data_IF_582316769819
#
_entry.id   IF_582316769819
#
_cell.length_a   1.000
_cell.length_b   1.000
_cell.length_c   1.000
_cell.angle_alpha   90.00
_cell.angle_beta   90.00
_cell.angle_gamma   90.00
#
_symmetry.space_group_name_H-M   'P 1'
#
loop_
_entity.id
_entity.type
_entity.pdbx_description
1 polymer ?
#
# COMPACT_ATOMS: atom_id res chain seq x y z
N UNK A 1 2.43 -8.85 -27.11
CA UNK A 1 4.07 -9.18 -26.20
C UNK A 1 3.66 -10.03 -25.28
N UNK A 2 4.47 -10.38 -24.58
CA UNK A 2 4.71 -11.59 -23.92
C UNK A 2 4.63 -11.13 -22.85
N UNK A 3 4.04 -11.77 -21.51
CA UNK A 3 3.74 -11.33 -20.11
C UNK A 3 4.27 -12.83 -19.45
N UNK A 4 4.90 -12.40 -18.59
CA UNK A 4 4.84 -13.65 -17.16
C UNK A 4 3.83 -12.63 -16.02
N UNK A 5 3.30 -14.10 -15.23
CA UNK A 5 2.80 -13.19 -14.25
C UNK A 5 3.33 -13.98 -12.89
N UNK A 6 3.53 -13.03 -11.42
CA UNK A 6 3.46 -13.80 -10.23
C UNK A 6 1.95 -13.13 -9.52
N UNK A 7 1.21 -13.97 -9.37
CA UNK A 7 -0.19 -13.22 -8.95
C UNK A 7 -1.08 -14.48 -7.77
N UNK A 8 -1.81 -14.53 -7.89
CA UNK A 8 -2.64 -14.95 -7.14
C UNK A 8 -4.19 -15.09 -8.12
N UNK A 9 -5.31 -15.97 -7.80
CA UNK A 9 -6.17 -16.11 -8.35
C UNK A 9 -6.86 -15.03 -9.46
N UNK A 10 -6.55 -13.59 -8.96
CA UNK A 10 -7.18 -12.38 -9.26
C UNK A 10 -6.39 -12.16 -10.63
N UNK A 11 -5.49 -12.17 -10.49
CA UNK A 11 -4.46 -11.83 -11.91
C UNK A 11 -5.09 -13.21 -12.67
N UNK A 12 -5.23 -14.27 -12.41
CA UNK A 12 -6.03 -15.60 -13.35
C UNK A 12 -7.49 -14.94 -13.77
N UNK A 13 -7.84 -14.90 -13.27
CA UNK A 13 -9.68 -14.16 -13.95
C UNK A 13 -9.01 -12.96 -14.99
N UNK A 14 -7.92 -12.24 -14.04
CA UNK A 14 -8.04 -11.18 -15.34
C UNK A 14 -7.05 -11.16 -16.93
N UNK A 15 -6.68 -12.31 -17.23
CA UNK A 15 -5.84 -13.22 -18.44
C UNK A 15 -6.99 -14.29 -19.10
N UNK A 16 -8.52 -14.04 -18.37
CA UNK A 16 -9.43 -15.38 -19.14
C UNK A 16 -10.55 -13.91 -19.88
N UNK A 17 -10.20 -12.83 -20.04
CA UNK A 17 -10.90 -11.70 -20.84
C UNK A 17 -10.47 -12.34 -21.84
N UNK A 18 -11.02 -12.16 -22.87
CA UNK A 18 -10.66 -12.54 -24.48
C UNK A 18 -10.31 -10.54 -24.83
N UNK A 19 -10.50 -9.88 -24.02
CA UNK A 19 -9.76 -8.47 -24.20
C UNK A 19 -8.13 -8.10 -23.51
N UNK A 20 -8.23 -9.07 -22.89
CA UNK A 20 -6.49 -9.33 -22.44
C UNK A 20 -5.43 -9.09 -23.00
N UNK A 21 -4.47 -7.86 -23.49
CA UNK A 21 -3.49 -7.60 -24.15
C UNK A 21 -2.12 -8.40 -24.41
N UNK A 22 -2.00 -9.51 -23.96
CA UNK A 22 -0.95 -10.48 -23.60
C UNK A 22 -0.83 -11.33 -23.54
N UNK A 23 0.05 -12.28 -24.41
CA UNK A 23 0.16 -13.57 -25.16
C UNK A 23 1.26 -13.95 -23.15
N UNK A 24 0.10 -14.86 -22.57
CA UNK A 24 0.88 -15.00 -21.02
C UNK A 24 1.53 -16.12 -21.22
N UNK A 25 3.22 -16.51 -21.06
CA UNK A 25 4.07 -16.59 -21.16
C UNK A 25 4.27 -18.17 -20.12
N UNK A 26 4.34 -17.14 -18.93
CA UNK A 26 4.33 -18.17 -17.40
C UNK A 26 3.59 -17.52 -16.49
N UNK A 27 2.90 -18.71 -15.75
CA UNK A 27 1.48 -18.05 -15.10
C UNK A 27 2.33 -18.48 -13.25
N UNK A 28 2.88 -17.89 -12.50
CA UNK A 28 3.19 -17.97 -11.16
C UNK A 28 1.67 -17.78 -10.46
N UNK A 29 1.07 -18.95 -9.97
CA UNK A 29 -0.61 -18.66 -9.29
C UNK A 29 -0.17 -19.58 -7.69
N UNK A 30 -1.13 -18.49 -7.08
CA UNK A 30 -0.62 -18.80 -5.39
C UNK A 30 0.32 -19.11 -4.85
N UNK A 31 1.41 -18.37 -4.75
CA UNK A 31 2.65 -18.25 -4.68
C UNK A 31 3.24 -17.12 -3.87
N UNK A 32 3.49 -17.00 -2.64
CA UNK A 32 4.18 -15.73 -2.12
C UNK A 32 5.06 -15.47 -2.42
N UNK A 33 6.03 -14.69 -2.76
CA UNK A 33 7.41 -14.35 -2.84
C UNK A 33 8.58 -14.68 -2.00
N UNK A 34 8.36 -15.10 -0.86
CA UNK A 34 9.06 -16.12 0.19
C UNK A 34 9.01 -17.03 -0.41
N UNK A 35 7.73 -17.74 -0.47
CA UNK A 35 7.61 -18.84 -0.57
C UNK A 35 8.60 -19.70 -2.58
N UNK A 36 8.22 -18.67 -3.52
CA UNK A 36 9.24 -18.56 -4.74
C UNK A 36 10.24 -18.65 -4.70
N UNK A 37 11.07 -17.50 -4.22
CA UNK A 37 12.24 -17.48 -3.58
C UNK A 37 12.91 -18.18 -3.22
N UNK A 38 12.91 -18.99 -2.39
CA UNK A 38 13.25 -20.34 -1.23
C UNK A 38 13.58 -21.46 -1.96
N UNK A 39 14.45 -22.21 -1.12
CA UNK A 39 15.45 -23.31 -1.94
C UNK A 39 13.97 -24.26 -1.81
N UNK A 40 14.58 -25.47 -2.68
CA UNK A 40 13.02 -26.43 -2.95
C UNK A 40 13.29 -27.46 -1.55
N UNK A 41 12.26 -28.24 -1.95
CA UNK A 41 12.12 -29.00 -0.83
C UNK A 41 11.69 -30.26 -1.84
N UNK A 42 12.88 -31.61 -2.69
CA UNK A 42 12.43 -32.09 -3.81
C UNK A 42 11.39 -33.16 -3.44
N UNK A 43 10.34 -33.24 -3.80
CA UNK A 43 9.60 -34.52 -3.84
C UNK A 43 9.34 -34.97 -4.89
N UNK A 44 8.49 -36.46 -4.96
CA UNK A 44 8.08 -36.83 -6.31
C UNK A 44 5.71 -36.56 -5.99
N UNK A 45 5.83 -36.26 -7.09
CA UNK A 45 4.06 -36.48 -6.78
C UNK A 45 3.40 -37.77 -6.07
N UNK A 46 4.48 -38.92 -6.12
CA UNK A 46 3.57 -39.97 -5.04
C UNK A 46 3.85 -39.75 -3.63
N UNK A 47 4.55 -38.78 -3.29
CA UNK A 47 5.00 -38.44 -1.62
C UNK A 47 4.52 -37.52 -0.83
N UNK A 48 3.11 -37.19 -1.74
CA UNK A 48 2.22 -36.60 -1.38
C UNK A 48 0.52 -37.25 -1.36
N UNK A 49 0.49 -36.70 0.32
CA UNK A 49 -0.95 -37.83 0.18
C UNK A 49 -2.23 -36.80 0.72
N UNK A 50 -2.74 -36.76 -0.72
CA UNK A 50 -3.81 -36.63 -1.48
C UNK A 50 -4.08 -37.20 -2.98
N UNK A 51 -5.42 -37.36 -3.64
CA UNK A 51 -5.52 -38.04 -4.49
C UNK A 51 -6.40 -36.75 -5.60
N UNK A 52 -6.22 -35.76 -4.88
CA UNK A 52 -6.47 -34.61 -6.10
C UNK A 52 -5.28 -34.06 -6.85
N UNK A 53 -5.40 -33.87 -8.38
CA UNK A 53 -4.56 -34.05 -9.21
C UNK A 53 -4.09 -32.73 -8.91
N UNK A 54 -4.75 -32.00 -8.88
CA UNK A 54 -4.85 -30.53 -9.21
C UNK A 54 -3.89 -29.87 -7.22
N UNK A 55 -4.39 -30.60 -6.45
CA UNK A 55 -3.07 -30.55 -4.91
C UNK A 55 -2.35 -31.15 -5.21
N UNK A 56 -1.95 -32.02 -5.80
CA UNK A 56 -0.89 -32.61 -6.15
C UNK A 56 0.19 -31.98 -7.25
N UNK A 57 -0.55 -31.31 -8.29
CA UNK A 57 0.54 -30.72 -9.05
C UNK A 57 0.82 -29.33 -8.47
N UNK A 58 0.02 -28.80 -7.74
CA UNK A 58 0.25 -27.45 -7.19
C UNK A 58 1.49 -27.33 -6.07
N UNK A 59 1.02 -28.50 -5.27
CA UNK A 59 2.20 -28.42 -4.11
C UNK A 59 3.73 -29.38 -4.94
N UNK A 60 3.67 -29.81 -5.64
CA UNK A 60 4.69 -30.14 -6.30
C UNK A 60 5.05 -28.88 -6.75
N UNK A 61 4.86 -28.45 -7.53
CA UNK A 61 5.24 -26.75 -8.22
C UNK A 61 6.06 -26.13 -6.89
N UNK A 62 5.13 -25.69 -6.37
CA UNK A 62 6.00 -25.03 -4.73
C UNK A 62 7.09 -25.73 -4.10
N UNK A 63 7.14 -26.97 -3.96
CA UNK A 63 8.02 -27.74 -3.07
C UNK A 63 9.04 -27.88 -3.55
N UNK A 64 9.02 -28.12 -5.06
CA UNK A 64 10.11 -28.04 -5.97
C UNK A 64 10.59 -27.07 -6.61
N UNK A 65 9.88 -26.00 -6.40
CA UNK A 65 10.00 -24.07 -6.87
C UNK A 65 10.35 -24.27 -8.49
N UNK A 66 9.43 -24.84 -9.28
CA UNK A 66 9.31 -25.16 -10.57
C UNK A 66 9.00 -23.95 -11.64
N UNK A 67 8.58 -23.06 -10.63
CA UNK A 67 7.85 -21.64 -11.30
C UNK A 67 8.94 -20.56 -11.31
N UNK A 68 9.88 -20.82 -10.16
CA UNK A 68 10.91 -19.45 -10.11
C UNK A 68 11.86 -20.04 -11.30
N UNK A 69 12.42 -21.04 -12.18
CA UNK A 69 13.38 -21.34 -13.00
C UNK A 69 12.96 -21.07 -14.31
N UNK A 70 11.48 -21.14 -14.73
CA UNK A 70 10.96 -20.60 -15.72
C UNK A 70 11.08 -19.34 -15.76
N UNK A 71 10.80 -18.33 -14.76
CA UNK A 71 10.84 -16.83 -14.56
C UNK A 71 12.23 -16.67 -15.12
N UNK A 72 13.23 -16.95 -14.58
CA UNK A 72 14.55 -16.67 -14.47
C UNK A 72 15.15 -17.44 -15.90
N UNK A 73 14.47 -17.93 -16.47
CA UNK A 73 14.86 -18.36 -18.42
C UNK A 73 13.77 -17.90 -19.25
N UNK A 74 12.62 -16.82 -18.78
CA UNK A 74 11.97 -16.15 -19.84
C UNK A 74 12.22 -15.66 -20.14
N UNK A 75 11.62 -15.09 -21.77
CA UNK A 75 11.83 -13.81 -22.79
C UNK A 75 10.77 -13.29 -22.64
N UNK A 76 9.74 -12.84 -22.02
CA UNK A 76 8.70 -12.21 -21.61
C UNK A 76 9.17 -10.49 -21.69
N UNK A 77 8.33 -9.43 -21.98
CA UNK A 77 9.22 -8.42 -22.25
C UNK A 77 8.44 -7.27 -21.01
N UNK A 78 7.49 -8.33 -19.80
CA UNK A 78 6.61 -7.46 -19.31
C UNK A 78 6.24 -8.67 -17.93
N UNK A 79 6.69 -8.76 -16.96
CA UNK A 79 6.03 -8.69 -15.63
C UNK A 79 4.79 -8.51 -14.90
N UNK A 80 4.10 -8.91 -14.94
CA UNK A 80 2.60 -8.93 -13.85
C UNK A 80 2.80 -9.24 -12.44
N UNK A 81 2.28 -8.15 -11.43
CA UNK A 81 2.39 -8.94 -9.97
C UNK A 81 1.31 -8.43 -9.37
N UNK A 82 0.72 -9.33 -9.01
CA UNK A 82 -0.62 -8.89 -8.15
C UNK A 82 0.15 -9.44 -6.47
N UNK A 83 -0.37 -9.24 -5.38
CA UNK A 83 0.54 -9.38 -4.36
C UNK A 83 -0.39 -9.97 -3.37
N UNK A 84 -1.96 -10.43 -3.83
CA UNK A 84 -2.77 -11.32 -3.25
C UNK A 84 -2.25 -12.64 -2.51
N UNK A 85 -1.66 -13.19 -3.20
CA UNK A 85 -0.99 -14.35 -2.85
C UNK A 85 0.35 -14.55 -1.82
N UNK A 86 0.87 -13.01 -1.26
CA UNK A 86 1.03 -12.34 -0.04
C UNK A 86 0.15 -13.39 0.89
N UNK A 87 -1.15 -13.30 1.11
CA UNK A 87 -1.92 -13.56 2.45
C UNK A 87 -1.78 -14.98 2.54
N UNK A 88 -1.05 -15.84 1.97
CA UNK A 88 -1.28 -17.56 2.00
C UNK A 88 -0.63 -17.50 3.11
N UNK A 89 -1.28 -18.59 4.15
CA UNK A 89 -0.49 -18.99 5.13
C UNK A 89 0.92 -19.75 4.70
N UNK A 90 1.85 -19.68 5.32
CA UNK A 90 3.15 -19.76 5.34
C UNK A 90 3.89 -20.04 6.56
N UNK A 91 4.62 -21.77 6.28
CA UNK A 91 5.91 -22.43 7.22
C UNK A 91 6.69 -22.14 6.84
N UNK A 92 7.89 -22.30 7.74
CA UNK A 92 9.36 -22.02 7.52
C UNK A 92 10.30 -23.32 8.17
N UNK A 93 10.35 -24.22 7.31
CA UNK A 93 11.66 -25.02 7.41
C UNK A 93 12.84 -25.10 7.36
N UNK A 94 14.00 -25.67 7.77
CA UNK A 94 15.37 -25.69 7.12
C UNK A 94 15.76 -24.14 6.74
N UNK A 95 15.24 -22.84 6.90
CA UNK A 95 15.52 -21.38 6.90
C UNK A 95 14.73 -21.42 5.24
N UNK A 96 13.67 -22.57 4.97
CA UNK A 96 13.27 -22.09 3.60
C UNK A 96 11.65 -22.00 3.97
N UNK A 97 11.02 -21.08 2.79
CA UNK A 97 9.57 -21.16 2.76
C UNK A 97 8.73 -21.57 2.25
N UNK A 98 7.13 -22.17 2.45
CA UNK A 98 6.24 -22.94 1.87
C UNK A 98 5.35 -22.64 2.06
N UNK A 99 4.25 -23.07 1.09
CA UNK A 99 2.93 -22.44 1.37
C UNK A 99 2.59 -23.94 2.17
N UNK A 100 1.53 -23.34 3.69
CA UNK A 100 1.19 -24.31 4.12
C UNK A 100 0.48 -25.46 3.96
N UNK A 101 -0.68 -25.13 2.75
CA UNK A 101 -1.48 -26.36 2.58
C UNK A 101 -0.43 -27.15 1.50
N UNK A 102 0.79 -26.62 1.12
CA UNK A 102 1.60 -27.56 0.37
C UNK A 102 2.40 -28.63 0.88
N UNK A 103 2.64 -28.03 2.09
CA UNK A 103 3.35 -29.01 2.88
C UNK A 103 2.73 -29.90 4.02
N UNK A 104 1.96 -28.98 3.89
CA UNK A 104 0.64 -30.26 4.97
C UNK A 104 0.76 -31.58 4.44
N UNK A 105 1.00 -31.40 2.79
CA UNK A 105 0.41 -32.97 1.97
C UNK A 105 1.57 -33.42 2.18
N UNK A 106 2.35 -33.38 2.74
CA UNK A 106 3.52 -34.53 2.67
C UNK A 106 3.26 -35.83 3.70
N UNK A 107 3.74 -36.69 3.03
CA UNK A 107 3.25 -38.45 3.19
C UNK A 107 4.13 -38.47 4.66
N UNK A 108 4.64 -37.51 5.02
CA UNK A 108 5.85 -37.72 6.27
C UNK A 108 5.82 -36.42 7.32
N UNK A 109 5.51 -36.90 8.18
CA UNK A 109 5.45 -35.78 9.58
C UNK A 109 6.45 -34.83 9.47
N UNK A 110 6.58 -33.34 9.29
CA UNK A 110 8.13 -32.52 9.10
C UNK A 110 7.28 -31.73 10.07
N UNK A 111 8.39 -31.49 11.12
CA UNK A 111 8.46 -30.23 11.96
C UNK A 111 8.65 -28.77 11.31
N UNK A 112 7.61 -28.14 11.48
CA UNK A 112 8.04 -26.80 10.48
C UNK A 112 7.43 -25.69 11.82
N UNK A 113 7.41 -24.46 11.84
CA UNK A 113 7.58 -23.24 12.13
C UNK A 113 6.48 -22.02 11.83
N UNK A 114 5.34 -22.25 12.06
CA UNK A 114 4.51 -21.13 11.12
C UNK A 114 4.99 -19.69 10.83
N UNK A 115 4.81 -18.97 9.95
CA UNK A 115 5.17 -18.07 9.91
C UNK A 115 3.97 -16.67 9.91
N UNK A 116 4.41 -15.61 10.81
CA UNK A 116 3.43 -14.77 11.68
C UNK A 116 3.78 -13.44 10.03
N UNK A 117 2.57 -13.14 9.90
CA UNK A 117 2.56 -12.34 8.85
C UNK A 117 3.86 -10.55 8.91
N UNK A 118 4.37 -10.41 10.40
CA UNK A 118 5.28 -9.53 10.73
C UNK A 118 6.68 -10.09 9.67
N UNK A 119 6.81 -11.71 10.31
CA UNK A 119 7.99 -12.32 10.17
C UNK A 119 7.92 -12.52 8.32
N UNK A 120 6.98 -12.68 8.00
CA UNK A 120 6.76 -13.18 6.08
C UNK A 120 7.62 -11.52 5.52
N UNK A 121 6.79 -10.36 6.30
CA UNK A 121 6.89 -9.23 5.72
C UNK A 121 9.10 -8.50 6.00
N UNK A 122 9.53 -9.23 7.25
CA UNK A 122 10.79 -9.62 7.51
C UNK A 122 11.64 -9.83 6.35
N UNK A 123 11.76 -11.19 6.54
CA UNK A 123 11.76 -12.09 5.64
C UNK A 123 12.03 -11.70 3.96
N UNK A 124 11.11 -10.94 3.75
CA UNK A 124 10.81 -10.42 2.23
C UNK A 124 11.42 -9.30 2.01
N UNK A 125 11.52 -8.53 3.62
CA UNK A 125 12.74 -7.12 3.31
C UNK A 125 14.12 -7.53 3.05
N UNK A 126 14.57 -8.57 3.53
CA UNK A 126 15.75 -9.20 3.68
C UNK A 126 16.01 -10.20 2.21
N UNK A 127 14.87 -10.52 1.50
CA UNK A 127 15.28 -11.01 0.29
C UNK A 127 14.60 -9.80 -0.65
N UNK A 128 14.62 -8.95 -0.48
CA UNK A 128 14.34 -8.09 -1.67
C UNK A 128 14.88 -7.47 -2.57
N UNK A 129 16.58 -7.92 -2.39
CA UNK A 129 17.32 -7.73 -3.90
C UNK A 129 17.07 -9.19 -4.82
N UNK A 130 16.65 -9.88 -4.19
CA UNK A 130 16.59 -11.35 -5.16
C UNK A 130 15.07 -10.95 -5.83
N UNK A 131 14.48 -10.07 -5.32
CA UNK A 131 12.83 -9.73 -6.12
C UNK A 131 13.14 -8.82 -7.27
N UNK A 132 14.03 -8.18 -6.65
CA UNK A 132 14.75 -6.79 -7.80
C UNK A 132 15.35 -7.39 -8.91
N UNK A 133 16.90 -8.03 -8.43
CA UNK A 133 17.25 -9.13 -9.54
C UNK A 133 16.24 -9.69 -10.85
N UNK A 134 15.12 -10.49 -9.95
CA UNK A 134 14.11 -11.37 -10.90
C UNK A 134 13.57 -9.96 -11.98
N UNK A 135 12.72 -9.13 -11.07
CA UNK A 135 12.27 -7.68 -11.94
C UNK A 135 13.21 -6.87 -12.94
N UNK A 136 14.26 -6.60 -12.82
CA UNK A 136 14.81 -6.19 -13.35
C UNK A 136 15.25 -6.81 -15.03
N UNK A 137 14.63 -8.25 -15.35
CA UNK A 137 15.23 -9.24 -16.54
C UNK A 137 13.90 -8.46 -17.42
N UNK A 138 12.71 -7.74 -17.03
CA UNK A 138 11.42 -7.21 -17.87
C UNK A 138 12.02 -5.90 -17.93
N UNK A 139 11.78 -5.54 -18.94
CA UNK A 139 11.40 -4.81 -20.05
C UNK A 139 10.69 -3.28 -19.12
N UNK A 140 9.51 -3.84 -18.35
CA UNK A 140 8.76 -3.25 -17.96
C UNK A 140 8.06 -4.13 -16.62
N UNK A 141 7.69 -3.40 -15.34
CA UNK A 141 6.95 -4.46 -14.33
C UNK A 141 5.56 -3.64 -14.33
N UNK A 142 4.43 -4.30 -14.04
CA UNK A 142 2.95 -4.07 -13.86
C UNK A 142 2.86 -4.37 -12.56
N UNK A 143 2.14 -3.72 -11.93
CA UNK A 143 2.02 -3.92 -10.05
C UNK A 143 0.20 -4.02 -10.47
N UNK A 144 -0.11 -4.38 -9.85
CA UNK A 144 -1.35 -4.39 -9.51
C UNK A 144 -1.68 -4.12 -8.15
N UNK A 145 -2.28 -2.60 -8.10
CA UNK A 145 -2.25 -2.59 -6.49
C UNK A 145 -3.88 -2.86 -6.31
N UNK A 146 -4.16 -3.60 -5.42
CA UNK A 146 -5.53 -4.30 -4.84
C UNK A 146 -5.16 -5.02 -3.44
N UNK A 147 -6.00 -4.04 -2.76
CA UNK A 147 -6.16 -4.06 -1.29
C UNK A 147 -7.09 -5.36 -1.55
N UNK A 148 -6.92 -6.57 -0.33
CA UNK A 148 -7.91 -7.56 -0.33
C UNK A 148 -9.49 -7.10 0.59
N UNK A 149 -9.25 -5.95 1.08
CA UNK A 149 -10.30 -5.56 1.99
C UNK A 149 -10.90 -6.08 3.10
N UNK A 150 -9.74 -7.01 4.03
CA UNK A 150 -9.49 -7.66 5.13
C UNK A 150 -8.35 -7.02 5.99
N UNK A 151 -8.61 -7.95 7.37
CA UNK A 151 -7.46 -7.55 8.34
C UNK A 151 -5.94 -7.93 7.15
N UNK A 152 -5.35 -7.59 6.25
CA UNK A 152 -4.25 -7.99 5.47
C UNK A 152 -3.91 -6.88 4.62
N UNK A 153 -4.82 -6.03 5.28
CA UNK A 153 -5.05 -4.88 4.20
C UNK A 153 -3.37 -3.88 4.51
N UNK A 154 -2.97 -3.74 5.43
CA UNK A 154 -1.53 -2.95 5.78
C UNK A 154 -0.19 -3.64 5.47
N UNK A 155 -0.71 -5.37 5.55
CA UNK A 155 0.30 -6.16 5.05
C UNK A 155 0.57 -6.00 3.70
N UNK A 156 -0.80 -6.38 2.94
CA UNK A 156 -0.67 -5.98 1.75
C UNK A 156 -0.02 -4.52 0.77
N UNK A 157 -0.52 -3.48 1.47
CA UNK A 157 -0.36 -1.83 1.24
C UNK A 157 1.52 -2.00 1.97
N UNK A 158 1.88 -2.49 2.77
CA UNK A 158 2.99 -2.28 3.09
C UNK A 158 4.10 -3.38 2.17
N UNK A 159 3.71 -4.56 1.33
CA UNK A 159 4.50 -5.00 0.21
C UNK A 159 4.55 -3.96 -1.02
N UNK A 160 3.34 -3.94 -0.87
CA UNK A 160 2.90 -3.17 -2.38
C UNK A 160 4.22 -1.84 -1.98
N UNK A 161 4.01 -0.75 -1.23
CA UNK A 161 4.80 0.22 -0.48
C UNK A 161 6.37 0.20 -0.63
N UNK A 162 6.65 -1.28 -0.29
CA UNK A 162 8.24 -1.88 -0.43
C UNK A 162 8.76 -2.14 -1.92
N UNK A 163 7.93 -2.78 -2.61
CA UNK A 163 7.84 -3.04 -4.26
C UNK A 163 8.12 -1.78 -4.86
N UNK A 164 7.40 -1.01 -4.52
CA UNK A 164 6.82 0.16 -5.58
C UNK A 164 8.42 1.05 -5.18
N UNK A 165 8.87 1.49 -4.47
CA UNK A 165 9.84 2.24 -3.63
C UNK A 165 11.32 1.45 -4.12
N UNK A 166 11.08 0.67 -4.70
CA UNK A 166 12.39 -0.08 -5.11
C UNK A 166 12.74 -0.81 -6.42
N UNK A 167 11.34 -1.28 -7.31
CA UNK A 167 11.72 -1.12 -8.97
C UNK A 167 11.13 0.13 -9.88
N UNK A 168 12.49 0.18 -10.48
CA UNK A 168 12.60 1.30 -11.12
C UNK A 168 11.55 1.41 -12.76
N UNK A 169 11.26 0.36 -12.92
CA UNK A 169 10.64 0.08 -14.49
C UNK A 169 9.37 -0.06 -14.21
N UNK A 170 8.59 0.42 -13.47
CA UNK A 170 7.14 0.08 -12.96
C UNK A 170 5.85 1.15 -13.27
N UNK A 171 5.01 0.01 -14.07
CA UNK A 171 3.90 0.82 -13.91
C UNK A 171 2.60 0.25 -12.92
N UNK A 172 1.84 1.42 -12.42
CA UNK A 172 0.77 0.74 -11.09
C UNK A 172 -0.47 0.70 -12.37
N UNK A 173 -1.58 -0.51 -11.56
CA UNK A 173 -2.62 -0.19 -11.71
C UNK A 173 -3.75 -0.76 -10.59
N UNK A 174 -4.31 0.43 -10.16
CA UNK A 174 -5.17 0.15 -9.27
C UNK A 174 -6.69 -0.30 -9.51
N UNK A 175 -7.20 -1.11 -8.78
CA UNK A 175 -8.87 -1.18 -8.80
C UNK A 175 -9.16 -0.57 -7.95
N UNK A 176 -10.64 0.27 -8.48
CA UNK A 176 -11.39 0.44 -7.57
C UNK A 176 -12.65 -0.51 -6.64
N UNK A 177 -12.07 -0.68 -5.43
CA UNK A 177 -12.59 -1.90 -4.70
C UNK A 177 -13.19 -1.32 -3.67
N UNK A 178 -14.14 -0.26 -3.36
CA UNK A 178 -15.18 0.07 -2.94
C UNK A 178 -16.17 -0.58 -2.61
N UNK A 179 -16.24 -1.34 -1.34
CA UNK A 179 -17.93 -2.00 -1.05
C UNK A 179 -17.29 -3.30 -1.39
N UNK A 180 -16.36 -4.23 -1.82
CA UNK A 180 -16.31 -5.03 -2.17
C UNK A 180 -15.76 -5.71 -0.97
N UNK A 181 -16.18 -6.61 -0.02
CA UNK A 181 -15.92 -7.83 0.45
C UNK A 181 -14.91 -8.49 0.82
N UNK A 182 -14.47 -8.90 -0.32
CA UNK A 182 -13.61 -10.03 -0.70
C UNK A 182 -13.15 -9.49 -2.34
N UNK A 183 -11.57 -9.71 -2.32
CA UNK A 183 -11.60 -9.35 -3.92
C UNK A 183 -11.06 -10.85 -4.67
N UNK A 184 -10.76 -11.67 -3.72
CA UNK A 184 -10.23 -13.00 -4.47
C UNK A 184 -11.49 -13.16 -5.53
N UNK A 185 -13.38 -12.63 -5.03
CA UNK A 185 -14.27 -12.57 -5.68
C UNK A 185 -14.68 -11.56 -6.43
N UNK A 186 -13.68 -10.41 -6.33
CA UNK A 186 -14.09 -9.14 -7.03
C UNK A 186 -15.60 -9.54 -8.15
N UNK A 187 -16.19 -8.43 -8.03
CA UNK A 187 -17.54 -8.25 -9.14
C UNK A 187 -16.51 -8.48 -10.50
N UNK A 188 -17.47 -8.77 -11.72
CA UNK A 188 -17.01 -8.60 -13.20
C UNK A 188 -16.51 -7.39 -13.87
N UNK A 189 -16.44 -6.42 -13.31
CA UNK A 189 -16.41 -4.55 -13.65
C UNK A 189 -15.50 -4.38 -13.04
N UNK A 190 -14.79 -5.02 -11.96
CA UNK A 190 -13.55 -4.70 -11.52
C UNK A 190 -12.30 -5.28 -12.57
N UNK A 191 -12.26 -6.15 -12.93
CA UNK A 191 -11.88 -6.78 -14.08
C UNK A 191 -11.74 -6.46 -14.98
N UNK A 192 -12.97 -6.03 -15.38
CA UNK A 192 -13.23 -5.97 -17.16
C UNK A 192 -12.34 -4.08 -16.90
N UNK A 193 -12.35 -3.52 -15.85
CA UNK A 193 -11.67 -1.93 -15.73
C UNK A 193 -10.41 -2.32 -15.83
N UNK A 194 -9.72 -3.06 -15.13
CA UNK A 194 -8.28 -3.49 -15.26
C UNK A 194 -7.62 -3.55 -16.17
N UNK A 195 -8.36 -4.69 -17.13
CA UNK A 195 -8.05 -5.13 -18.73
C UNK A 195 -8.28 -4.23 -19.43
N UNK A 196 -9.52 -3.52 -19.28
CA UNK A 196 -8.91 -2.07 -20.21
C UNK A 196 -7.75 -1.14 -19.66
N UNK A 197 -8.07 -1.02 -19.22
CA UNK A 197 -6.49 -0.21 -18.84
C UNK A 197 -5.23 -1.03 -18.78
N UNK A 198 -5.14 -1.93 -18.62
CA UNK A 198 -4.04 -3.01 -19.57
C UNK A 198 -3.91 -2.40 -21.25
N UNK A 199 -4.94 -2.74 -21.92
CA UNK A 199 -5.19 -2.41 -23.21
C UNK A 199 -5.04 -1.37 -23.68
N UNK A 200 -4.78 0.27 -23.06
CA UNK A 200 -4.33 1.76 -23.02
C UNK A 200 -2.88 1.14 -22.89
N UNK A 201 -2.49 0.34 -22.36
CA UNK A 201 -1.05 0.73 -22.30
C UNK A 201 -0.20 0.34 -23.63
N UNK A 202 -1.37 -0.62 -24.32
CA UNK A 202 -0.60 -1.95 -25.73
C UNK A 202 -1.81 -0.98 -27.29
N UNK A 203 -1.91 0.03 -26.41
CA UNK A 203 -3.02 0.97 -27.52
C UNK A 203 -1.76 1.88 -28.28
N UNK A 204 -1.70 2.19 -29.71
CA UNK A 204 -1.03 3.12 -30.49
C UNK A 204 -2.31 3.95 -30.34
N UNK A 205 -3.29 4.50 -30.13
CA UNK A 205 -4.33 5.01 -30.41
C UNK A 205 -4.48 6.05 -29.71
N UNK A 206 -4.00 7.70 -30.13
CA UNK A 206 -4.33 9.00 -29.44
C UNK A 206 -5.30 9.32 -28.74
N UNK A 207 -6.72 8.54 -28.75
CA UNK A 207 -7.52 8.81 -28.32
C UNK A 207 -8.13 7.87 -26.90
N UNK A 208 -6.99 6.89 -26.66
CA UNK A 208 -7.14 5.83 -25.73
C UNK A 208 -6.29 6.22 -24.27
N UNK A 209 -5.91 7.18 -24.50
CA UNK A 209 -4.76 7.50 -23.30
C UNK A 209 -5.07 7.67 -21.95
N UNK A 210 -5.08 6.92 -20.87
CA UNK A 210 -5.24 7.49 -19.67
C UNK A 210 -4.42 8.60 -19.02
N UNK A 211 -5.30 9.89 -18.89
CA UNK A 211 -4.47 11.23 -18.86
C UNK A 211 -4.36 11.29 -17.70
N UNK A 212 -4.81 10.79 -16.28
CA UNK A 212 -4.91 11.45 -14.76
C UNK A 212 -4.58 10.64 -13.75
N UNK A 213 -3.67 10.61 -13.19
CA UNK A 213 -3.49 9.66 -11.75
C UNK A 213 -3.57 11.06 -10.48
N UNK A 214 -4.76 10.70 -10.12
CA UNK A 214 -5.90 11.51 -9.00
C UNK A 214 -5.43 10.92 -7.52
N UNK A 215 -5.33 12.08 -6.59
CA UNK A 215 -5.39 11.56 -5.06
C UNK A 215 -5.84 12.70 -4.26
N UNK A 216 -6.92 12.27 -3.03
CA UNK A 216 -7.04 13.52 -2.08
C UNK A 216 -6.73 12.60 -0.63
N UNK A 217 -5.64 13.24 -0.31
CA UNK A 217 -5.24 12.96 1.04
C UNK A 217 -5.22 13.79 2.16
N UNK A 218 -6.31 13.89 2.82
CA UNK A 218 -6.47 14.69 4.17
C UNK A 218 -6.85 15.95 3.44
N UNK A 219 -6.04 16.96 2.77
CA UNK A 219 -6.78 18.42 2.32
C UNK A 219 -6.10 19.06 0.91
N UNK A 220 -5.40 18.01 0.84
CA UNK A 220 -4.52 17.83 -0.80
C UNK A 220 -5.63 17.42 -1.67
N UNK A 221 -5.35 17.92 -3.16
CA UNK A 221 -6.17 17.12 -3.63
C UNK A 221 -5.15 17.38 -5.05
N UNK A 222 -4.55 16.19 -5.50
CA UNK A 222 -3.12 16.10 -6.10
C UNK A 222 -3.76 15.55 -7.82
N UNK A 223 -2.95 16.04 -8.89
CA UNK A 223 -3.07 15.17 -10.63
C UNK A 223 -2.21 14.82 -10.57
N UNK A 224 -1.92 14.20 -11.27
CA UNK A 224 -0.51 13.86 -12.05
C UNK A 224 -1.08 13.52 -13.61
N UNK A 225 -0.21 14.04 -14.50
CA UNK A 225 -0.75 13.65 -16.26
C UNK A 225 0.69 13.19 -16.52
N UNK A 226 -0.12 11.66 -16.87
CA UNK A 226 0.71 10.48 -17.89
C UNK A 226 1.20 11.03 -19.46
N UNK A 227 1.00 11.98 -20.02
CA UNK A 227 0.97 12.55 -21.22
C UNK A 227 3.04 12.50 -21.66
N UNK A 228 2.90 12.49 -22.64
CA UNK A 228 4.86 12.73 -23.11
C UNK A 228 5.29 13.83 -23.63
N UNK A 229 4.49 14.56 -24.45
CA UNK A 229 5.24 15.66 -24.80
C UNK A 229 5.22 17.24 -24.23
N UNK A 230 6.47 17.79 -24.49
CA UNK A 230 6.41 18.90 -24.06
C UNK A 230 5.38 20.23 -24.91
N UNK A 231 4.70 20.30 -23.55
CA UNK A 231 3.60 21.35 -23.95
C UNK A 231 3.24 22.25 -22.22
N UNK A 232 2.70 23.13 -22.34
CA UNK A 232 2.21 24.21 -21.25
C UNK A 232 0.31 23.66 -20.80
N UNK A 233 0.46 23.30 -19.84
CA UNK A 233 -0.38 23.36 -18.79
C UNK A 233 -1.43 24.51 -18.13
N UNK A 234 -2.37 24.18 -17.69
CA UNK A 234 -2.92 25.33 -16.96
C UNK A 234 -4.26 24.07 -16.25
N UNK A 235 -4.00 24.28 -14.89
CA UNK A 235 -4.83 23.32 -13.79
C UNK A 235 -6.00 24.47 -13.11
N UNK A 236 -7.07 24.10 -13.34
CA UNK A 236 -8.07 24.71 -12.16
C UNK A 236 -8.95 23.56 -11.32
N UNK A 237 -8.80 24.46 -10.18
CA UNK A 237 -9.78 23.98 -9.00
C UNK A 237 -11.24 23.92 -9.21
N UNK A 238 -12.34 23.34 -9.20
CA UNK A 238 -13.46 23.62 -9.08
C UNK A 238 -13.95 22.82 -7.71
N UNK A 239 -14.65 23.72 -7.08
CA UNK A 239 -15.51 23.70 -5.80
C UNK A 239 -17.03 23.84 -6.44
N UNK A 240 -17.97 22.51 -5.76
CA UNK A 240 -19.45 22.72 -5.64
C UNK A 240 -19.69 23.42 -7.29
N UNK A 241 -19.19 22.72 -8.52
CA UNK A 241 -19.32 22.82 -9.60
C UNK A 241 -19.00 24.27 -10.08
N UNK A 242 -18.52 25.05 -9.33
CA UNK A 242 -17.56 26.68 -9.52
C UNK A 242 -16.05 26.53 -9.34
N UNK A 243 -15.38 27.47 -10.57
CA UNK A 243 -13.68 27.70 -10.46
C UNK A 243 -13.59 28.39 -9.33
N UNK A 244 -12.71 27.48 -8.39
CA UNK A 244 -12.13 28.58 -6.88
C UNK A 244 -10.96 28.24 -7.30
N UNK A 245 -10.02 27.42 -7.44
CA UNK A 245 -8.01 28.11 -7.71
C UNK A 245 -7.84 27.67 -8.72
N UNK A 246 -6.71 28.16 -9.25
CA UNK A 246 -6.03 28.14 -10.98
C UNK A 246 -4.59 28.20 -11.00
N UNK A 247 -3.74 26.91 -11.21
CA UNK A 247 -2.55 27.04 -11.45
C UNK A 247 -1.89 28.21 -12.65
N UNK A 248 -0.79 28.82 -12.42
CA UNK A 248 0.00 29.47 -13.28
C UNK A 248 0.42 28.27 -14.70
N UNK A 249 0.60 28.79 -15.79
CA UNK A 249 1.04 27.57 -16.84
C UNK A 249 2.62 27.44 -16.46
N UNK A 250 2.22 26.15 -16.68
CA UNK A 250 3.59 25.41 -16.03
C UNK A 250 3.61 23.65 -17.32
N UNK A 251 4.53 23.59 -17.72
CA UNK A 251 5.14 22.45 -18.02
C UNK A 251 4.92 20.92 -17.23
N UNK A 252 5.34 21.46 -15.68
CA UNK A 252 4.59 20.39 -14.67
C UNK A 252 3.46 19.28 -14.92
N UNK A 253 3.69 17.98 -15.39
CA UNK A 253 2.44 17.30 -15.48
C UNK A 253 2.13 17.07 -14.17
N UNK A 254 2.85 17.83 -13.08
CA UNK A 254 1.78 17.43 -11.30
C UNK A 254 1.73 18.58 -10.90
N UNK A 255 0.03 18.67 -10.47
CA UNK A 255 -0.58 19.74 -9.51
C UNK A 255 -1.07 19.43 -8.33
N UNK A 256 -1.25 20.15 -7.51
CA UNK A 256 -1.94 19.99 -5.90
C UNK A 256 -2.61 21.17 -5.36
N UNK A 257 -3.49 20.67 -5.05
CA UNK A 257 -4.36 22.20 -4.47
C UNK A 257 -4.55 21.63 -2.74
N UNK A 258 -4.60 22.46 -1.65
CA UNK A 258 -4.82 22.80 -0.59
C UNK A 258 -6.48 22.81 -0.54
N UNK A 259 -7.47 22.06 0.27
CA UNK A 259 -9.10 21.95 0.17
C UNK A 259 -8.97 22.86 1.50
N UNK A 260 -9.55 24.12 1.77
CA UNK A 260 -9.47 24.65 3.00
C UNK A 260 -10.87 24.78 3.91
N UNK A 261 -11.72 24.13 2.71
CA UNK A 261 -13.75 24.05 3.44
C UNK A 261 -14.26 23.14 2.79
N UNK A 262 -15.36 22.23 3.49
CA UNK A 262 -15.83 21.48 3.23
C UNK A 262 -16.73 21.81 1.39
N UNK A 263 -16.97 20.43 0.53
CA UNK A 263 -17.13 20.56 -0.55
C UNK A 263 -16.85 19.62 -1.27
N UNK A 264 -17.80 19.87 -2.48
CA UNK A 264 -17.41 18.79 -3.80
C UNK A 264 -16.22 19.36 -4.69
N UNK A 265 -14.55 19.10 -4.80
CA UNK A 265 -13.91 19.26 -5.47
C UNK A 265 -13.59 18.63 -6.54
N UNK A 266 -13.02 19.36 -7.81
CA UNK A 266 -12.38 18.22 -8.82
C UNK A 266 -11.38 19.18 -9.96
N UNK A 267 -10.74 18.57 -10.36
CA UNK A 267 -9.69 19.55 -10.62
C UNK A 267 -10.04 19.17 -12.51
N UNK A 268 -9.89 20.65 -13.43
CA UNK A 268 -9.54 20.88 -14.48
C UNK A 268 -8.46 20.86 -15.45
N UNK A 269 -8.32 20.22 -16.13
CA UNK A 269 -6.76 20.48 -16.89
C UNK A 269 -6.90 20.88 -18.39
N UNK A 270 -6.34 22.06 -18.89
CA UNK A 270 -6.25 22.81 -20.25
C UNK A 270 -4.83 22.56 -20.69
N UNK A 271 -4.55 21.79 -21.96
CA UNK A 271 -3.36 21.91 -22.78
C UNK A 271 -3.72 23.57 -23.17
N UNK A 272 -2.48 23.56 -23.44
CA UNK A 272 -2.65 24.87 -24.51
C UNK A 272 -2.27 24.89 -25.72
N UNK A 273 -3.11 23.72 -26.72
CA UNK A 273 -3.63 23.39 -28.09
C UNK A 273 -4.75 23.59 -28.62
N UNK A 274 -4.61 23.82 -29.99
CA UNK A 274 -5.86 24.31 -30.49
C UNK A 274 -6.61 23.29 -30.63
N UNK A 275 -6.30 22.02 -30.51
CA UNK A 275 -6.64 20.86 -31.26
C UNK A 275 -6.88 19.77 -29.54
N UNK A 276 -6.90 19.86 -28.30
CA UNK A 276 -7.01 19.57 -27.06
C UNK A 276 -8.20 20.06 -26.46
N UNK A 277 -9.13 19.27 -26.62
CA UNK A 277 -10.09 19.55 -25.41
C UNK A 277 -9.91 19.52 -24.26
N UNK A 278 -9.94 20.51 -22.93
CA UNK A 278 -10.42 20.49 -21.59
C UNK A 278 -10.63 19.49 -21.12
N UNK A 279 -10.03 18.71 -20.06
CA UNK A 279 -10.57 17.14 -19.45
C UNK A 279 -11.02 17.79 -17.30
N UNK A 280 -11.42 17.17 -17.05
CA UNK A 280 -11.73 17.32 -15.76
C UNK A 280 -11.51 15.58 -14.88
N UNK A 281 -11.40 16.31 -13.40
CA UNK A 281 -10.93 15.05 -12.98
C UNK A 281 -12.50 14.58 -11.92
N UNK A 282 -12.16 13.64 -11.51
CA UNK A 282 -13.42 12.83 -10.31
C UNK A 282 -13.52 14.15 -9.54
N UNK A 283 -15.00 13.76 -8.75
CA UNK A 283 -15.53 14.28 -7.84
C UNK A 283 -15.09 13.76 -6.50
N UNK A 284 -14.14 14.69 -5.62
CA UNK A 284 -14.44 14.01 -3.90
C UNK A 284 -14.74 15.20 -3.02
N UNK A 285 -15.36 14.53 -2.04
CA UNK A 285 -16.20 15.40 -0.84
C UNK A 285 -14.50 15.32 0.44
N UNK A 286 -14.73 16.96 0.79
CA UNK A 286 -14.00 17.10 1.91
C UNK A 286 -14.97 17.50 2.93
N UNK A 287 -14.46 16.63 4.54
CA UNK A 287 -15.17 17.31 5.92
C UNK A 287 -14.55 17.34 6.73
N UNK A 288 -14.21 18.65 8.02
CA UNK A 288 -13.50 18.04 8.75
C UNK A 288 -13.83 17.02 10.25
N UNK A 289 -13.49 17.09 10.96
CA UNK A 289 -13.82 16.41 12.22
C UNK A 289 -13.91 17.15 13.82
N UNK A 290 -14.74 16.87 14.58
CA UNK A 290 -15.25 17.42 15.49
C UNK A 290 -15.15 16.58 16.81
N UNK A 291 -14.46 16.91 18.20
CA UNK A 291 -14.07 16.16 19.38
C UNK A 291 -14.82 15.60 20.28
N UNK A 292 -14.46 14.83 21.52
CA UNK A 292 -14.70 14.42 22.94
C UNK A 292 -14.00 13.84 23.99
N UNK A 293 -13.44 13.61 24.80
CA UNK A 293 -13.50 13.46 26.28
C UNK A 293 -13.78 11.91 26.63
N UNK A 294 -12.53 11.42 27.10
CA UNK A 294 -11.69 11.38 28.49
C UNK A 294 -10.30 10.25 28.25
N UNK A 295 -9.52 10.79 29.64
CA UNK A 295 -8.50 9.82 29.28
C UNK A 295 -8.27 8.89 30.21
N UNK A 296 -7.99 7.50 29.50
CA UNK A 296 -7.93 6.59 31.04
C UNK A 296 -6.20 6.43 30.93
N UNK A 297 -5.74 5.43 32.09
CA UNK A 297 -4.52 5.57 32.35
C UNK A 297 -4.17 3.84 31.27
N UNK A 298 -3.64 4.15 29.94
CA UNK A 298 -3.41 2.78 28.77
C UNK A 298 -2.39 2.40 28.98
N UNK A 299 -2.31 1.16 28.41
CA UNK A 299 -0.85 0.55 28.07
C UNK A 299 -0.30 0.93 27.16
N UNK A 300 -0.87 1.06 26.14
CA UNK A 300 -1.22 1.46 24.59
C UNK A 300 -1.40 2.50 24.13
N UNK A 301 -1.01 3.02 23.10
CA UNK A 301 -1.10 4.12 22.73
C UNK A 301 -1.52 4.15 21.21
N UNK A 302 -2.33 4.79 20.50
CA UNK A 302 -2.65 4.43 18.77
C UNK A 302 -2.04 5.96 18.23
N UNK A 303 -1.36 5.90 17.27
CA UNK A 303 -0.24 6.70 16.47
C UNK A 303 -1.03 7.85 15.64
N UNK A 304 -0.67 9.03 16.05
CA UNK A 304 -1.64 10.17 15.25
C UNK A 304 -1.07 9.95 13.64
N UNK A 305 -1.89 10.76 12.79
CA UNK A 305 -1.20 11.67 11.56
C UNK A 305 0.23 12.35 11.63
N UNK A 306 1.03 12.63 10.71
CA UNK A 306 2.46 13.17 10.91
C UNK A 306 2.12 14.23 11.38
N UNK A 307 1.10 15.37 11.36
CA UNK A 307 1.06 16.59 11.69
C UNK A 307 0.83 16.77 12.95
N UNK A 308 0.61 15.49 13.65
CA UNK A 308 0.28 15.71 15.39
C UNK A 308 1.29 14.72 15.87
N UNK A 309 2.21 13.95 15.36
CA UNK A 309 3.37 13.52 15.99
C UNK A 309 3.94 14.09 17.20
N UNK A 310 3.79 15.31 17.14
CA UNK A 310 4.34 16.19 18.98
C UNK A 310 3.05 15.50 20.06
N UNK A 311 1.76 14.76 19.41
CA UNK A 311 1.09 14.46 20.67
C UNK A 311 1.44 13.00 21.59
N UNK A 312 1.90 12.11 20.28
CA UNK A 312 2.70 11.06 20.15
C UNK A 312 3.96 11.42 21.85
N UNK A 313 4.61 12.34 20.82
CA UNK A 313 6.06 12.57 21.92
C UNK A 313 5.64 13.10 23.39
N UNK A 314 4.55 13.59 23.49
CA UNK A 314 4.38 14.40 24.56
C UNK A 314 3.67 13.12 25.49
N UNK A 315 2.91 11.91 25.11
CA UNK A 315 2.46 10.90 25.85
C UNK A 315 3.42 10.14 25.99
N UNK A 316 4.72 9.87 25.31
CA UNK A 316 5.97 9.05 25.46
C UNK A 316 6.66 9.65 26.54
N UNK A 317 7.15 10.61 26.67
CA UNK A 317 7.56 11.36 27.36
C UNK A 317 7.24 11.71 28.84
N UNK A 318 5.31 11.44 28.95
CA UNK A 318 5.03 11.23 30.28
C UNK A 318 3.98 10.03 30.81
N UNK A 319 4.08 9.31 29.88
CA UNK A 319 3.14 7.83 30.63
C UNK A 319 4.70 6.81 30.07
N UNK A 320 4.32 5.56 30.96
CA UNK A 320 4.72 4.27 30.60
C UNK A 320 4.00 3.72 29.79
N UNK A 321 4.56 3.53 28.69
CA UNK A 321 3.58 3.03 27.37
C UNK A 321 4.47 1.37 26.77
N UNK A 322 3.61 0.75 26.83
CA UNK A 322 4.05 -0.68 26.17
C UNK A 322 4.38 -1.30 24.99
N UNK A 323 3.18 -0.52 24.15
CA UNK A 323 3.50 -0.80 22.63
C UNK A 323 2.74 0.62 22.07
N UNK A 324 2.67 0.58 20.63
CA UNK A 324 2.16 1.65 20.12
C UNK A 324 1.26 0.59 19.24
N UNK A 325 -0.18 0.85 18.83
CA UNK A 325 -1.05 0.81 17.81
C UNK A 325 -0.98 1.90 16.17
N UNK A 326 -0.48 0.85 15.30
CA UNK A 326 -0.33 1.67 13.96
C UNK A 326 -0.04 0.86 13.33
N UNK A 327 0.16 1.03 11.85
CA UNK A 327 0.76 0.41 10.72
C UNK A 327 2.39 -0.33 10.88
N UNK A 328 2.66 -1.77 11.21
CA UNK A 328 3.40 -1.94 12.21
C UNK A 328 4.52 -2.18 10.52
N UNK A 329 3.84 -2.60 9.81
CA UNK A 329 5.10 -2.52 8.16
C UNK A 329 5.10 -1.04 7.48
N UNK A 330 5.15 -0.20 8.39
CA UNK A 330 5.57 1.09 8.29
C UNK A 330 6.87 1.72 9.28
N UNK A 331 6.82 0.72 10.80
CA UNK A 331 7.61 0.94 11.63
C UNK A 331 8.38 -0.68 11.61
N UNK A 332 8.96 -1.73 11.06
CA UNK A 332 9.03 -2.88 11.22
C UNK A 332 10.26 -3.01 12.41
N UNK A 333 10.86 -1.73 12.86
CA UNK A 333 11.71 -1.88 14.34
C UNK A 333 11.10 -1.14 14.87
N UNK A 334 10.06 -1.17 15.12
CA UNK A 334 9.08 -0.35 15.93
C UNK A 334 9.53 1.61 16.22
N UNK A 335 9.10 1.93 16.91
CA UNK A 335 9.33 3.51 17.12
C UNK A 335 9.96 4.21 18.28
N UNK A 336 11.35 4.27 17.90
CA UNK A 336 12.04 5.42 19.41
C UNK A 336 12.06 3.93 20.50
N UNK A 337 12.47 2.76 19.72
CA UNK A 337 12.59 1.29 20.74
C UNK A 337 11.49 0.99 21.34
N UNK A 338 10.21 1.22 20.83
CA UNK A 338 8.72 0.96 20.99
C UNK A 338 8.11 -0.23 19.94
N UNK A 339 7.12 -1.17 20.33
CA UNK A 339 6.94 -2.14 19.63
C UNK A 339 5.41 -1.36 18.85
N UNK A 340 5.47 -1.42 17.41
CA UNK A 340 3.78 -1.08 16.50
C UNK A 340 3.52 -2.59 16.78
N UNK A 341 2.10 -2.31 16.92
CA UNK A 341 1.55 -3.62 16.62
C UNK A 341 -0.12 -2.85 15.91
N UNK A 342 -0.78 -3.43 14.90
CA UNK A 342 -1.68 -3.31 14.65
C UNK A 342 -2.95 -3.60 15.34
N UNK A 343 -3.77 -2.56 15.30
CA UNK A 343 -5.47 -2.82 16.12
C UNK A 343 -5.85 -3.94 16.53
N UNK A 344 -5.62 -5.19 15.87
CA UNK A 344 -6.37 -6.46 16.31
C UNK A 344 -5.70 -7.62 17.38
N UNK A 345 -4.55 -6.78 16.97
CA UNK A 345 -3.38 -7.75 17.97
C UNK A 345 -3.69 -7.79 19.16
N UNK A 346 -4.10 -6.06 19.66
CA UNK A 346 -4.33 -5.07 20.80
C UNK A 346 -5.70 -5.34 21.56
N UNK A 347 -5.93 -6.66 22.47
CA UNK A 347 -6.65 -6.19 23.37
C UNK A 347 -6.94 -5.65 24.71
N UNK A 348 -5.93 -5.11 25.20
CA UNK A 348 -6.38 -4.31 26.32
C UNK A 348 -6.68 -2.79 26.33
N UNK A 349 -7.35 -1.80 27.08
CA UNK A 349 -7.50 -0.41 26.56
C UNK A 349 -6.27 -0.13 26.48
N UNK A 350 -6.50 1.08 25.34
CA UNK A 350 -5.73 1.83 24.81
C UNK A 350 -6.01 3.50 24.22
N UNK A 351 -5.17 4.59 24.44
CA UNK A 351 -5.71 5.59 24.36
C UNK A 351 -6.06 5.66 22.71
N UNK A 352 -7.38 5.75 22.11
CA UNK A 352 -7.10 6.11 20.84
C UNK A 352 -6.67 7.27 19.86
N UNK A 353 -6.63 7.08 18.48
CA UNK A 353 -6.05 8.39 18.09
C UNK A 353 -7.21 9.67 18.26
N UNK A 354 -8.35 9.03 18.21
CA UNK A 354 -9.29 10.98 18.87
C UNK A 354 -9.59 11.44 20.12
N UNK A 355 -8.46 10.45 20.84
CA UNK A 355 -8.37 10.73 22.12
C UNK A 355 -6.77 11.90 22.28
N UNK A 356 -5.96 11.25 21.18
CA UNK A 356 -4.79 11.87 21.83
C UNK A 356 -4.94 13.53 21.72
N UNK A 357 -5.40 13.97 21.25
CA UNK A 357 -5.35 15.37 21.51
C UNK A 357 -6.29 16.05 22.54
N UNK A 358 -6.92 15.21 22.99
CA UNK A 358 -7.30 15.75 24.66
C UNK A 358 -6.79 15.32 25.83
N UNK A 359 -6.08 14.16 25.81
CA UNK A 359 -4.27 13.64 26.57
C UNK A 359 -3.27 14.28 26.35
N UNK A 360 -3.02 14.74 25.35
CA UNK A 360 -1.78 15.41 24.78
C UNK A 360 -1.97 17.05 25.67
N UNK A 361 -2.93 17.32 25.38
CA UNK A 361 -3.52 18.71 25.95
C UNK A 361 -2.99 18.90 27.36
N UNK A 362 -3.96 17.75 27.38
CA UNK A 362 -3.64 17.77 29.63
C UNK A 362 -2.72 17.27 29.88
N UNK A 363 -1.74 16.84 29.30
CA UNK A 363 -0.43 16.46 29.98
C UNK A 363 0.20 17.72 29.82
N UNK A 364 -0.07 18.59 28.64
CA UNK A 364 1.10 19.73 28.44
C UNK A 364 0.69 20.85 29.49
N UNK A 365 -0.94 21.07 30.08
CA UNK A 365 -0.83 22.16 30.67
C UNK A 365 -0.47 21.68 32.50
N UNK A 366 -0.16 20.47 32.65
CA UNK A 366 0.09 20.11 33.66
C UNK A 366 1.83 20.23 33.85
N UNK A 367 2.59 20.29 32.66
CA UNK A 367 3.80 20.78 32.63
C UNK A 367 4.57 22.00 33.19
N UNK A 368 5.31 21.73 33.78
CA UNK A 368 5.99 23.29 34.45
C UNK A 368 6.82 23.71 33.40
N UNK A 369 6.62 25.36 33.29
CA UNK A 369 6.85 26.16 32.19
C UNK A 369 8.39 25.89 32.02
N UNK A 370 9.31 25.04 32.43
CA UNK A 370 10.78 24.84 31.81
C UNK A 370 10.67 23.77 31.20
N UNK A 371 10.07 22.72 31.59
CA UNK A 371 9.86 21.39 30.83
C UNK A 371 9.14 21.46 29.60
N UNK A 372 8.01 22.57 29.52
CA UNK A 372 7.66 22.43 28.64
C UNK A 372 8.39 23.21 27.61
N UNK A 373 9.35 23.99 27.83
CA UNK A 373 10.40 24.79 27.05
C UNK A 373 10.77 23.86 26.61
N UNK A 374 11.43 22.80 27.66
CA UNK A 374 12.97 22.20 27.38
C UNK A 374 11.57 21.39 26.05
N UNK A 375 10.62 20.69 26.39
CA UNK A 375 9.66 19.60 25.23
C UNK A 375 9.72 20.60 23.83
N UNK A 376 9.31 21.84 23.96
CA UNK A 376 9.36 22.26 22.62
C UNK A 376 10.58 22.30 22.05
N UNK A 377 11.58 23.13 22.56
CA UNK A 377 13.13 22.96 21.97
C UNK A 377 13.64 21.23 21.42
N UNK A 378 13.17 20.05 21.99
CA UNK A 378 13.48 19.34 21.79
C UNK A 378 12.66 18.67 20.40
N UNK A 379 11.61 19.16 20.45
CA UNK A 379 10.70 18.72 19.21
C UNK A 379 10.14 19.52 18.09
N UNK A 380 10.86 20.53 18.22
CA UNK A 380 10.44 21.81 17.37
C UNK A 380 10.01 21.60 16.12
N UNK A 381 10.63 20.43 15.23
CA UNK A 381 10.33 20.21 13.96
C UNK A 381 9.09 19.48 14.10
N UNK A 382 8.05 18.91 15.20
CA UNK A 382 6.84 18.03 15.16
C UNK A 382 6.17 19.30 15.43
N UNK A 383 6.43 20.53 16.48
CA UNK A 383 5.59 21.22 16.53
C UNK A 383 5.51 22.75 15.83
N UNK A 384 5.93 22.57 14.84
CA UNK A 384 6.11 23.17 13.59
C UNK A 384 5.53 22.78 12.32
N UNK A 385 4.81 21.36 12.53
CA UNK A 385 3.79 20.64 11.82
C UNK A 385 2.47 20.84 12.43
N UNK A 386 2.37 20.77 13.56
CA UNK A 386 1.46 20.97 13.69
C UNK A 386 0.64 22.50 13.90
N UNK A 387 -0.84 22.33 13.91
CA UNK A 387 -1.69 23.43 12.99
C UNK A 387 -1.74 24.55 13.97
N UNK A 388 -1.32 26.07 13.29
CA UNK A 388 -1.22 27.23 13.67
C UNK A 388 -2.26 27.41 15.08
N UNK A 389 -2.92 27.13 15.65
CA UNK A 389 -4.22 26.89 16.34
C UNK A 389 -3.44 26.47 17.69
N UNK A 390 -2.70 25.33 17.33
CA UNK A 390 -1.75 24.26 18.33
C UNK A 390 -0.84 25.27 18.78
N UNK A 391 -0.01 25.55 17.58
CA UNK A 391 1.11 26.32 17.50
C UNK A 391 0.83 27.51 18.59
N UNK A 392 0.08 28.40 18.50
CA UNK A 392 -0.60 29.44 19.08
C UNK A 392 -0.93 29.14 20.59
N UNK A 393 -1.22 27.71 20.83
CA UNK A 393 -1.81 27.28 22.43
C UNK A 393 -0.60 27.23 22.92
N UNK A 394 0.46 26.49 22.71
CA UNK A 394 1.47 25.91 22.78
C UNK A 394 2.81 26.85 23.33
N UNK A 395 2.92 27.89 22.72
CA UNK A 395 3.39 28.94 22.92
C UNK A 395 2.89 29.91 23.80
N UNK A 396 1.24 30.17 23.88
CA UNK A 396 0.53 30.65 25.34
C UNK A 396 1.42 29.89 26.37
N UNK A 397 1.17 28.59 26.88
CA UNK A 397 1.25 28.10 27.52
C UNK A 397 3.33 28.24 28.14
N UNK A 398 3.62 28.70 27.10
CA UNK A 398 5.45 28.81 27.71
C UNK A 398 5.18 30.14 28.18
N UNK A 399 4.34 31.14 28.47
CA UNK A 399 4.38 32.50 29.12
C UNK A 399 4.24 32.08 30.88
#
# INVERSE_FOLDING_TARGET
MKIDIIGSQFAGRLTEFRSFPYDVNNFVSGQSFLSLLSKPYPVAMKDLNTSDIVEISTAHRDLNKANLNKLQESRAEVLMIDLLSEMNALVKYNGSYFNKQSFELLDEAVDYEEVRKIEQFKALKQHLNKILELTAFYKQVILIDVLPNNEHDDFIAGIYELLYSSIDNKLVLSADNKGVNDMLDAPIEIYEGLVQQLRKFNSDNYENQLLFDEKLEDNILSVYMNYIEPRYYVYELYKDGKPYKKSHRTDSRYCQFILDEPGKYRIRVTAESDKAKPRFSETYVYKPLTAGKESPDAEYIEMPDKKNEWMLQVLLNNMKVRGLIGNPYKYPEGYNGIDVYQREEIKSPYIQKEDLTEVSLALIENMSPKDLKDFVNEHKTLINEASPAMQNYINFLQQ
#
